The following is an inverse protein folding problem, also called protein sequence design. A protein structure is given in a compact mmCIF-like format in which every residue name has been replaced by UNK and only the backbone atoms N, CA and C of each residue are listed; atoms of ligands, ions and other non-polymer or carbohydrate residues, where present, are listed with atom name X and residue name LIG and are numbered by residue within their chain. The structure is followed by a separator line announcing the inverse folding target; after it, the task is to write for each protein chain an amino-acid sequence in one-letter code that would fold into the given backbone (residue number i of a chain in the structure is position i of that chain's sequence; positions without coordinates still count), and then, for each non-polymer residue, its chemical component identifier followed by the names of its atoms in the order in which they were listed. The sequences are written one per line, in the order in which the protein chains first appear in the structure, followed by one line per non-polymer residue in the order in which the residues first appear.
data_IF_274903390049
#
_entry.id   IF_274903390049
#
_cell.length_a   1.000
_cell.length_b   1.000
_cell.length_c   1.000
_cell.angle_alpha   90.00
_cell.angle_beta   90.00
_cell.angle_gamma   90.00
#
_symmetry.space_group_name_H-M   'P 1'
#
loop_
_entity.id
_entity.type
_entity.pdbx_description
1 polymer ?
#
# COMPACT_ATOMS: atom_id res chain seq x y z
N UNK A 1 -9.92 19.20 -11.40
CA UNK A 1 -9.08 18.02 -12.57
C UNK A 1 -10.12 17.14 -13.03
N UNK A 2 -10.04 16.19 -14.33
CA UNK A 2 -10.56 15.62 -14.55
C UNK A 2 -10.59 13.97 -13.58
N UNK A 3 -11.66 13.72 -13.53
CA UNK A 3 -11.19 12.12 -13.13
C UNK A 3 -10.47 11.16 -13.42
N UNK A 4 -10.38 11.03 -14.96
CA UNK A 4 -9.34 10.53 -15.90
C UNK A 4 -8.48 10.57 -15.51
N UNK A 5 -7.79 12.11 -15.12
CA UNK A 5 -6.47 12.05 -14.88
C UNK A 5 -6.03 11.66 -13.51
N UNK A 6 -7.17 10.99 -12.03
CA UNK A 6 -6.72 10.34 -11.09
C UNK A 6 -6.82 9.01 -11.06
N UNK A 7 -8.22 8.28 -11.83
CA UNK A 7 -8.08 6.90 -11.84
C UNK A 7 -7.71 6.25 -13.20
N UNK A 8 -7.45 7.06 -14.15
CA UNK A 8 -7.42 6.28 -15.78
C UNK A 8 -5.16 5.82 -15.48
N UNK A 9 -4.73 5.28 -16.50
CA UNK A 9 -3.40 4.68 -16.27
C UNK A 9 -3.07 4.74 -17.19
N UNK A 10 -3.66 5.51 -18.06
CA UNK A 10 -3.15 6.04 -19.60
C UNK A 10 -1.96 6.52 -20.22
N UNK A 11 -1.72 7.47 -19.67
CA UNK A 11 -0.56 8.56 -19.32
C UNK A 11 -0.06 8.88 -17.77
N UNK A 12 0.57 8.31 -17.59
CA UNK A 12 1.22 8.84 -16.30
C UNK A 12 2.04 10.10 -15.98
N UNK A 13 2.40 10.81 -16.74
CA UNK A 13 3.17 12.22 -16.82
C UNK A 13 2.20 13.05 -16.57
N UNK A 14 1.22 13.08 -17.42
CA UNK A 14 0.20 13.95 -17.51
C UNK A 14 -0.47 14.07 -16.25
N UNK A 15 -0.67 12.62 -15.68
CA UNK A 15 -1.15 12.39 -14.44
C UNK A 15 -0.58 12.92 -13.37
N UNK A 16 0.83 12.92 -13.27
CA UNK A 16 1.59 13.86 -12.35
C UNK A 16 1.34 14.94 -12.54
N UNK A 17 1.28 15.80 -13.65
CA UNK A 17 1.24 17.27 -13.84
C UNK A 17 0.11 17.72 -13.28
N UNK A 18 -1.21 16.90 -13.68
CA UNK A 18 -2.17 17.26 -13.26
C UNK A 18 -1.93 17.08 -11.93
N UNK A 19 -1.64 16.27 -10.75
CA UNK A 19 -1.16 16.08 -9.34
C UNK A 19 -0.64 17.44 -9.16
N UNK A 20 0.88 17.94 -9.23
CA UNK A 20 1.62 18.88 -9.90
C UNK A 20 0.92 20.51 -9.81
N UNK A 21 0.09 20.69 -10.60
CA UNK A 21 -0.77 21.19 -10.74
C UNK A 21 -2.13 21.98 -9.55
N UNK A 22 -2.63 20.79 -9.03
CA UNK A 22 -3.37 20.48 -8.07
C UNK A 22 -2.64 20.65 -6.46
N UNK A 23 -1.71 20.46 -6.54
CA UNK A 23 -0.75 20.46 -5.07
C UNK A 23 -0.29 21.92 -4.74
N UNK A 24 -0.32 22.68 -5.86
CA UNK A 24 -0.27 24.44 -5.85
C UNK A 24 -1.26 25.32 -4.93
N UNK A 25 -2.54 24.22 -5.24
CA UNK A 25 -3.52 24.90 -4.68
C UNK A 25 -3.73 24.47 -3.32
N UNK A 26 -2.92 23.74 -2.65
CA UNK A 26 -3.36 22.74 -1.34
C UNK A 26 -2.69 23.28 -0.33
N UNK A 27 -1.95 24.40 -0.02
CA UNK A 27 -1.26 25.18 0.96
C UNK A 27 -1.99 25.21 2.15
N UNK A 28 -1.56 24.84 3.38
CA UNK A 28 -2.12 24.42 4.37
C UNK A 28 -2.77 23.24 4.82
N UNK A 29 -2.75 22.44 3.81
CA UNK A 29 -3.23 21.11 3.58
C UNK A 29 -1.86 20.19 4.00
N UNK A 30 -1.99 18.64 4.45
CA UNK A 30 -1.01 18.27 5.08
C UNK A 30 -0.15 17.85 3.55
N UNK A 31 -1.10 17.33 2.53
CA UNK A 31 -0.18 17.23 1.22
C UNK A 31 0.92 17.58 0.44
N UNK A 32 0.44 18.88 0.84
CA UNK A 32 1.58 19.75 0.76
C UNK A 32 3.15 19.69 1.20
N UNK A 33 2.63 19.38 2.63
CA UNK A 33 3.90 19.19 3.51
C UNK A 33 4.46 17.97 3.04
N UNK A 34 3.76 16.71 2.79
CA UNK A 34 4.33 15.08 2.33
C UNK A 34 4.56 14.94 1.24
N UNK A 35 4.21 15.57 0.22
CA UNK A 35 5.13 15.38 -1.20
C UNK A 35 6.02 16.16 -1.06
N UNK A 36 6.61 17.59 -0.42
CA UNK A 36 7.92 18.29 -0.36
C UNK A 36 9.03 17.32 0.56
N UNK A 37 8.06 16.84 1.99
CA UNK A 37 9.45 16.04 2.46
C UNK A 37 9.56 14.36 2.10
N UNK A 38 8.53 13.99 1.13
CA UNK A 38 8.94 12.72 0.74
C UNK A 38 10.06 12.78 -1.06
N UNK A 39 10.10 14.20 -1.29
CA UNK A 39 10.91 14.52 -2.85
C UNK A 39 12.32 14.50 -2.16
N UNK A 40 12.38 15.87 -0.81
CA UNK A 40 13.41 15.74 0.09
C UNK A 40 14.66 15.09 0.20
N UNK A 41 13.52 13.65 1.01
CA UNK A 41 14.10 12.43 1.92
C UNK A 41 14.53 11.90 1.21
N UNK A 42 13.69 10.81 0.08
CA UNK A 42 14.24 10.18 -0.98
C UNK A 42 14.72 10.43 -2.35
N UNK A 43 14.40 11.55 -2.71
CA UNK A 43 14.94 11.66 -3.96
C UNK A 43 16.25 13.11 -4.08
N UNK A 44 16.22 13.71 -3.17
CA UNK A 44 17.11 15.16 -2.50
C UNK A 44 16.43 15.86 -3.73
N UNK A 45 15.29 16.09 -3.41
CA UNK A 45 14.47 17.34 -4.13
C UNK A 45 14.66 18.50 -3.40
N UNK A 46 15.14 19.58 -3.04
CA UNK A 46 15.11 20.28 -2.07
C UNK A 46 14.32 21.52 -2.56
N UNK A 47 13.56 21.62 -3.72
CA UNK A 47 12.86 22.64 -4.35
C UNK A 47 10.96 22.44 -4.01
N UNK A 48 10.33 22.94 -3.85
CA UNK A 48 8.96 22.64 -3.65
C UNK A 48 8.08 22.22 -5.46
N UNK A 49 7.61 20.83 -5.41
CA UNK A 49 6.78 20.73 -6.29
C UNK A 49 5.85 21.30 -7.06
N UNK A 50 6.07 22.01 -8.31
CA UNK A 50 5.35 22.93 -9.04
C UNK A 50 4.83 22.41 -10.47
N UNK A 51 4.25 23.46 -11.29
CA UNK A 51 4.12 22.91 -12.72
C UNK A 51 4.66 22.95 -13.49
N UNK A 52 5.51 24.31 -13.26
CA UNK A 52 7.17 24.22 -13.94
C UNK A 52 8.15 23.72 -13.72
N UNK A 53 8.11 23.10 -12.82
CA UNK A 53 9.29 21.94 -12.44
C UNK A 53 8.90 20.21 -12.45
N UNK A 54 7.65 20.34 -12.35
CA UNK A 54 6.97 19.06 -12.44
C UNK A 54 7.47 17.76 -13.65
N UNK A 55 7.84 18.28 -14.54
CA UNK A 55 8.34 17.09 -15.62
C UNK A 55 9.96 16.49 -15.44
N UNK A 56 10.77 17.67 -14.58
CA UNK A 56 12.54 17.49 -14.15
C UNK A 56 12.22 16.69 -13.12
N UNK A 57 11.10 17.08 -12.49
CA UNK A 57 11.27 15.85 -10.75
C UNK A 57 11.00 14.54 -11.55
N UNK A 58 9.58 14.47 -12.39
CA UNK A 58 9.24 13.45 -12.83
C UNK A 58 10.97 12.68 -13.45
N UNK A 59 11.17 13.40 -14.73
CA UNK A 59 12.45 12.19 -15.13
C UNK A 59 13.42 11.83 -13.85
N UNK A 60 13.45 12.86 -12.96
CA UNK A 60 14.93 12.43 -11.82
C UNK A 60 14.26 11.59 -10.93
N UNK A 61 13.03 11.18 -10.55
CA UNK A 61 12.26 10.54 -9.68
C UNK A 61 12.74 9.03 -10.23
N UNK A 62 12.36 9.17 -11.11
CA UNK A 62 12.38 8.12 -12.30
C UNK A 62 13.25 7.32 -12.68
N UNK A 63 14.63 8.27 -12.99
CA UNK A 63 16.33 8.04 -13.26
C UNK A 63 16.41 6.94 -11.44
N UNK A 64 16.21 7.90 -10.63
CA UNK A 64 16.35 7.28 -9.44
C UNK A 64 16.08 6.10 -9.01
N UNK A 65 14.51 5.84 -9.05
CA UNK A 65 13.77 4.40 -9.13
C UNK A 65 14.13 3.10 -9.88
N UNK A 66 14.72 3.77 -11.13
CA UNK A 66 15.38 3.00 -12.44
C UNK A 66 16.58 2.52 -11.57
N UNK A 67 17.50 3.09 -11.59
CA UNK A 67 18.67 3.20 -11.20
C UNK A 67 19.76 2.66 -10.24
N UNK A 68 18.84 3.32 -8.62
CA UNK A 68 19.53 3.46 -7.42
C UNK A 68 18.71 1.79 -6.38
N UNK A 69 19.84 0.53 -6.85
CA UNK A 69 19.31 -0.21 -5.59
C UNK A 69 18.25 0.36 -4.54
N UNK A 70 18.88 1.44 -3.97
CA UNK A 70 18.42 1.75 -2.40
C UNK A 70 16.89 2.53 -2.71
N UNK A 71 15.83 2.40 -3.84
CA UNK A 71 15.34 2.88 -4.55
C UNK A 71 14.46 2.04 -4.15
N UNK A 72 14.44 0.12 -3.98
CA UNK A 72 13.60 -0.92 -3.96
C UNK A 72 13.02 -0.33 -2.22
N UNK A 73 11.60 -1.18 -2.79
CA UNK A 73 10.79 -1.36 -1.47
C UNK A 73 11.37 -1.59 0.01
N UNK A 74 13.05 -2.61 0.26
CA UNK A 74 13.33 -2.74 1.37
C UNK A 74 14.24 -1.76 1.62
N UNK A 75 14.85 -1.04 0.30
CA UNK A 75 15.72 0.10 0.69
C UNK A 75 14.98 1.19 1.07
N UNK A 76 13.77 1.89 0.74
CA UNK A 76 13.13 2.45 1.41
C UNK A 76 13.08 2.48 2.73
N UNK A 77 12.18 1.31 3.27
CA UNK A 77 11.98 0.82 4.42
C UNK A 77 13.21 0.99 5.34
N UNK A 78 14.57 0.39 5.33
CA UNK A 78 15.27 0.49 5.42
C UNK A 78 15.91 2.23 5.61
N UNK A 79 15.99 2.80 4.74
CA UNK A 79 16.56 4.67 4.65
C UNK A 79 15.74 5.06 5.87
N UNK A 80 14.52 4.57 5.97
CA UNK A 80 13.68 5.23 6.75
C UNK A 80 13.52 4.53 8.02
N UNK A 81 14.63 3.84 8.93
CA UNK A 81 15.39 2.98 9.93
C UNK A 81 14.04 2.26 10.63
N UNK A 82 13.07 1.78 9.90
CA UNK A 82 11.96 1.29 10.22
C UNK A 82 12.74 -0.19 11.00
N UNK A 83 12.03 -0.46 12.10
CA UNK A 83 12.26 -1.72 12.54
C UNK A 83 10.92 -3.05 12.61
N UNK A 84 9.87 -2.18 12.10
CA UNK A 84 8.22 -3.11 12.53
C UNK A 84 7.13 -2.45 11.59
N UNK A 85 6.68 -3.16 10.72
CA UNK A 85 5.75 -3.12 9.95
C UNK A 85 4.46 -3.99 9.96
N UNK A 86 3.42 -3.69 10.60
CA UNK A 86 2.48 -4.75 10.28
C UNK A 86 1.55 -4.22 9.61
N UNK A 87 1.55 -5.02 8.64
CA UNK A 87 0.57 -5.28 7.71
C UNK A 87 -0.98 -5.62 8.19
N UNK A 88 -2.11 -4.98 6.93
CA UNK A 88 -3.27 -5.59 7.54
C UNK A 88 -3.79 -6.79 6.58
N UNK A 89 -4.13 -8.19 7.26
CA UNK A 89 -4.36 -9.24 6.62
C UNK A 89 -5.76 -9.67 7.11
N UNK A 90 -6.44 -10.23 5.97
CA UNK A 90 -7.90 -11.37 6.01
C UNK A 90 -7.18 -12.51 6.53
N UNK A 91 -8.58 -12.86 7.72
CA UNK A 91 -8.40 -14.51 7.27
C UNK A 91 -8.14 -15.38 6.99
N UNK A 92 -8.28 -15.34 5.82
CA UNK A 92 -8.58 -16.07 4.74
C UNK A 92 -7.44 -16.40 3.79
N UNK A 93 -6.28 -15.27 3.87
CA UNK A 93 -4.77 -14.99 3.37
C UNK A 93 -3.76 -16.24 4.00
N UNK A 94 -3.17 -16.68 2.67
CA UNK A 94 -2.61 -17.79 3.10
C UNK A 94 -0.86 -17.31 3.81
N UNK A 95 -0.62 -15.90 4.06
CA UNK A 95 0.10 -15.41 4.58
C UNK A 95 1.44 -15.51 3.90
N UNK A 96 2.09 -16.17 2.81
CA UNK A 96 3.06 -16.77 2.12
C UNK A 96 4.16 -15.93 2.05
N UNK A 97 3.71 -14.69 1.75
CA UNK A 97 4.94 -13.53 2.04
C UNK A 97 5.65 -13.19 3.31
N UNK A 98 4.65 -13.34 4.10
CA UNK A 98 5.03 -13.13 5.97
C UNK A 98 6.24 -14.13 6.33
N UNK A 99 5.50 -15.57 5.80
CA UNK A 99 7.01 -16.73 5.45
C UNK A 99 8.25 -16.10 4.66
N UNK A 100 8.07 -16.48 3.45
CA UNK A 100 9.20 -15.76 2.39
C UNK A 100 9.90 -14.56 3.31
N UNK A 101 9.54 -13.31 3.61
CA UNK A 101 10.15 -12.41 3.72
C UNK A 101 10.83 -12.93 5.90
N UNK A 102 9.70 -13.79 6.47
CA UNK A 102 11.09 -13.86 8.04
C UNK A 102 11.88 -14.90 7.64
N UNK A 103 11.85 -15.88 6.79
CA UNK A 103 12.95 -16.66 6.23
C UNK A 103 14.07 -16.14 5.52
N UNK A 104 13.83 -14.66 4.84
CA UNK A 104 14.77 -13.84 4.10
C UNK A 104 15.75 -13.65 4.52
N UNK A 105 17.41 -13.99 5.33
CA UNK A 105 18.12 -13.26 6.29
C UNK A 105 18.80 -11.89 5.55
N UNK A 106 17.93 -11.55 4.62
CA UNK A 106 18.92 -10.49 4.15
C UNK A 106 18.14 -9.46 4.80
N UNK A 107 16.39 -9.18 4.96
CA UNK A 107 15.22 -8.63 5.85
C UNK A 107 15.97 -8.36 7.68
N UNK A 108 16.18 -7.01 7.41
CA UNK A 108 16.78 -6.18 8.81
C UNK A 108 15.55 -5.86 9.62
N UNK A 109 14.78 -5.79 9.04
CA UNK A 109 13.30 -5.45 9.64
C UNK A 109 12.15 -6.20 9.91
N UNK A 110 11.34 -6.17 10.81
CA UNK A 110 9.76 -7.04 10.69
C UNK A 110 9.26 -6.73 9.93
N UNK A 111 8.24 -7.88 9.19
CA UNK A 111 6.98 -7.99 8.70
C UNK A 111 6.28 -8.50 9.18
N UNK A 112 5.21 -8.28 9.89
CA UNK A 112 4.16 -9.08 10.61
C UNK A 112 2.73 -9.12 10.06
N UNK A 113 2.08 -9.60 9.86
CA UNK A 113 0.63 -9.66 9.26
C UNK A 113 -0.31 -9.22 11.00
N UNK A 114 -1.40 -8.67 10.52
CA UNK A 114 -2.39 -7.91 11.34
C UNK A 114 -4.16 -8.50 11.44
N UNK A 115 -4.53 -9.42 11.83
CA UNK A 115 -5.90 -10.06 11.42
C UNK A 115 -7.04 -9.14 11.76
N UNK A 116 -7.71 -8.85 10.61
CA UNK A 116 -8.51 -8.23 9.79
C UNK A 116 -10.03 -8.80 9.61
N UNK A 117 -11.09 -9.49 10.63
CA UNK A 117 -11.80 -10.44 9.98
C UNK A 117 -13.08 -9.79 9.96
N UNK A 118 -13.21 -7.97 8.86
CA UNK A 118 -14.31 -7.52 8.62
C UNK A 118 -15.32 -8.35 7.85
N UNK A 119 -14.82 -8.85 6.50
CA UNK A 119 -15.76 -9.84 6.17
C UNK A 119 -16.47 -10.81 6.53
N UNK A 120 -15.95 -11.67 8.11
CA UNK A 120 -16.20 -12.88 8.32
C UNK A 120 -17.80 -12.10 9.37
N UNK A 121 -17.33 -10.62 10.07
CA UNK A 121 -17.80 -10.49 10.81
C UNK A 121 -19.37 -9.24 10.44
N UNK A 122 -19.07 -8.47 9.04
CA UNK A 122 -20.09 -7.67 8.68
C UNK A 122 -21.01 -8.61 8.13
N UNK A 123 -22.25 -9.02 8.57
CA UNK A 123 -23.47 -9.69 7.84
C UNK A 123 -23.55 -9.00 6.52
N UNK A 124 -24.11 -7.82 6.70
CA UNK A 124 -25.13 -7.31 6.07
C UNK A 124 -24.14 -6.36 4.75
N UNK A 125 -22.71 -6.76 4.72
CA UNK A 125 -22.28 -6.37 3.23
C UNK A 125 -22.49 -7.01 2.45
N UNK A 126 -22.94 -7.12 1.00
CA UNK A 126 -22.54 -7.50 -0.18
C UNK A 126 -21.66 -8.69 -0.19
N UNK A 127 -21.70 -9.67 -0.96
CA UNK A 127 -20.63 -10.45 -0.71
C UNK A 127 -20.29 -11.37 0.46
N UNK A 128 -21.04 -11.37 1.68
CA UNK A 128 -21.09 -12.01 2.82
C UNK A 128 -20.85 -13.52 2.57
N UNK A 129 -22.29 -13.99 2.50
CA UNK A 129 -22.19 -15.63 1.86
C UNK A 129 -21.12 -16.04 1.23
N UNK A 130 -20.48 -15.20 0.08
CA UNK A 130 -19.23 -15.87 -0.58
C UNK A 130 -18.37 -16.16 0.06
N UNK A 131 -17.86 -14.70 0.65
CA UNK A 131 -16.87 -15.07 1.32
C UNK A 131 -17.00 -16.23 2.70
N UNK A 132 -18.09 -16.54 3.47
CA UNK A 132 -18.30 -17.46 4.02
C UNK A 132 -17.61 -18.73 3.69
N UNK A 133 -17.84 -19.03 2.52
CA UNK A 133 -17.69 -20.25 1.40
C UNK A 133 -16.70 -19.98 1.28
N UNK A 134 -15.58 -19.49 1.19
CA UNK A 134 -14.03 -19.20 0.82
C UNK A 134 -13.70 -19.64 2.76
N UNK A 135 -14.08 -18.86 3.78
CA UNK A 135 -13.47 -19.01 4.64
C UNK A 135 -13.64 -20.40 5.25
N UNK A 136 -14.84 -20.93 5.24
CA UNK A 136 -15.16 -22.56 5.22
C UNK A 136 -14.23 -23.69 4.43
N UNK A 137 -13.49 -23.19 3.48
CA UNK A 137 -12.82 -24.03 2.62
C UNK A 137 -11.50 -23.81 3.07
N UNK A 138 -11.45 -22.60 4.04
CA UNK A 138 -9.53 -22.99 4.84
C UNK A 138 -9.65 -23.29 6.14
N UNK A 139 -10.20 -24.04 6.58
CA UNK A 139 -10.61 -25.00 7.49
C UNK A 139 -11.07 -26.62 7.19
N UNK A 140 -11.08 -26.65 5.56
CA UNK A 140 -10.91 -28.27 5.61
C UNK A 140 -12.94 -28.42 5.46
N UNK A 141 -13.69 -27.42 5.50
CA UNK A 141 -15.25 -27.74 5.63
C UNK A 141 -15.87 -26.97 4.47
N UNK A 142 -16.71 -27.55 3.80
CA UNK A 142 -17.80 -27.71 2.58
C UNK A 142 -18.97 -25.98 3.30
N UNK A 143 -19.06 -26.01 4.79
CA UNK A 143 -20.20 -24.62 4.66
C UNK A 143 -20.05 -24.54 6.50
N UNK A 144 -19.97 -23.53 6.55
CA UNK A 144 -20.28 -22.98 7.98
C UNK A 144 -21.73 -22.79 8.20
N UNK A 145 -22.61 -23.57 9.16
CA UNK A 145 -23.97 -23.24 9.18
C UNK A 145 -24.59 -22.61 10.54
N UNK A 146 -23.32 -22.02 11.08
CA UNK A 146 -23.51 -21.70 12.59
C UNK A 146 -22.94 -21.09 13.28
N UNK A 147 -22.91 -19.24 14.03
CA UNK A 147 -21.78 -18.46 14.64
C UNK A 147 -20.62 -19.46 15.11
N UNK A 148 -21.08 -20.60 15.72
CA UNK A 148 -19.96 -21.36 16.48
C UNK A 148 -18.89 -21.77 15.25
N UNK A 149 -19.78 -22.54 14.12
CA UNK A 149 -18.44 -22.38 12.99
C UNK A 149 -17.63 -21.52 12.86
N UNK A 150 -18.50 -20.46 12.40
CA UNK A 150 -17.51 -18.98 11.95
C UNK A 150 -16.47 -18.91 13.51
N UNK A 151 -16.70 -18.86 14.54
CA UNK A 151 -16.09 -18.40 15.59
C UNK A 151 -14.42 -19.59 15.54
N UNK A 152 -15.19 -21.08 15.57
CA UNK A 152 -14.57 -21.94 15.37
C UNK A 152 -13.16 -21.68 13.78
N UNK A 153 -13.76 -20.96 12.48
CA UNK A 153 -12.78 -21.04 11.59
C UNK A 153 -11.68 -19.49 11.68
N UNK A 154 -12.04 -18.88 13.28
CA UNK A 154 -11.19 -17.92 12.88
C UNK A 154 -10.45 -17.92 14.41
N UNK A 155 -9.97 -19.29 14.60
CA UNK A 155 -9.27 -19.27 15.86
C UNK A 155 -8.21 -20.38 15.61
#
# INVERSE_FOLDING_TARGET
MDEKLITERTDELSRFKGFADTLSLAIGNPMYHWCNLELKKYFDINEPLCPANAEKIWDKCNDKLKNDPGMSARGLISQSNVAYVGTTDDPIDSLEWHEKIAADKSVNFMVRPSFRPDKAINITKAGFREYIKELAATVGKESLDSTSDVIDALV
#
